data_IF_765389194586
#
_entry.id   IF_765389194586
#
_cell.length_a   1.000
_cell.length_b   1.000
_cell.length_c   1.000
_cell.angle_alpha   90.00
_cell.angle_beta   90.00
_cell.angle_gamma   90.00
#
_symmetry.space_group_name_H-M   'P 1'
#
loop_
_entity.id
_entity.type
_entity.pdbx_description
1 polymer ?
#
# COMPACT_ATOMS: atom_id res chain seq x y z
N UNK A 1 5.16 -2.15 6.91
CA UNK A 1 4.86 -0.33 6.05
C UNK A 1 3.68 0.02 6.02
N UNK A 2 3.34 0.71 6.30
CA UNK A 2 1.66 1.03 5.38
C UNK A 2 1.91 3.08 4.53
N UNK A 3 2.51 2.80 3.21
CA UNK A 3 3.15 3.58 2.93
C UNK A 3 2.10 4.83 2.47
N UNK A 4 1.00 4.75 2.83
CA UNK A 4 -0.37 5.74 2.22
C UNK A 4 -1.09 5.94 3.36
N UNK A 5 -0.39 6.01 5.05
CA UNK A 5 -1.63 5.46 5.99
C UNK A 5 -2.77 6.01 6.09
N UNK A 6 -2.85 7.68 6.26
CA UNK A 6 -3.72 8.46 6.65
C UNK A 6 -5.34 8.19 5.68
N UNK A 7 -5.97 8.32 6.58
CA UNK A 7 -6.40 8.70 8.50
C UNK A 7 -5.95 7.72 9.33
N UNK A 8 -5.38 6.37 8.62
CA UNK A 8 -4.99 4.99 9.83
C UNK A 8 -6.00 4.41 9.71
N UNK A 9 -7.50 3.87 9.31
CA UNK A 9 -8.01 2.89 9.14
C UNK A 9 -6.94 1.54 9.08
N UNK A 10 -7.18 1.56 7.43
CA UNK A 10 -5.93 -0.07 7.21
C UNK A 10 -4.85 0.11 8.35
N UNK A 11 -4.31 1.48 8.89
CA UNK A 11 -2.57 0.80 9.69
C UNK A 11 -3.55 0.44 11.07
N UNK A 12 -4.47 0.58 11.48
CA UNK A 12 -5.40 0.24 12.64
C UNK A 12 -5.69 -1.20 12.63
N UNK A 13 -6.09 -1.38 11.53
CA UNK A 13 -6.65 -2.87 11.16
C UNK A 13 -5.23 -3.72 11.30
N UNK A 14 -3.96 -3.36 10.82
CA UNK A 14 -3.01 -3.84 10.66
C UNK A 14 -2.26 -4.30 11.98
N UNK A 15 -2.41 -3.28 12.84
CA UNK A 15 -2.01 -2.89 14.07
C UNK A 15 -2.88 -4.25 15.23
N UNK A 16 -3.86 -4.14 14.97
CA UNK A 16 -4.62 -4.97 15.86
C UNK A 16 -4.28 -6.44 15.10
N UNK A 17 -4.10 -7.03 14.19
CA UNK A 17 -3.72 -8.16 13.11
C UNK A 17 -2.00 -8.46 13.96
N UNK A 18 -1.51 -7.70 14.31
CA UNK A 18 -0.01 -7.72 14.67
C UNK A 18 0.11 -7.87 16.25
N UNK A 19 -0.66 -7.60 16.62
CA UNK A 19 -1.05 -8.08 18.22
C UNK A 19 -0.29 -7.42 19.11
N UNK A 20 0.75 -6.26 19.00
CA UNK A 20 1.56 -5.83 19.69
C UNK A 20 3.01 -6.50 19.06
N UNK A 21 3.23 -7.10 18.46
CA UNK A 21 4.45 -8.21 17.91
C UNK A 21 5.19 -6.92 17.13
N UNK A 22 5.77 -7.16 16.29
CA UNK A 22 6.83 -6.45 15.47
C UNK A 22 6.67 -5.11 15.73
N UNK A 23 6.99 -3.95 14.12
CA UNK A 23 7.28 -2.76 14.45
C UNK A 23 6.43 -2.25 13.00
N UNK A 24 5.34 -1.65 13.19
CA UNK A 24 4.54 -0.55 12.72
C UNK A 24 4.55 0.63 11.58
N UNK A 25 5.45 0.72 10.59
CA UNK A 25 5.95 2.30 9.98
C UNK A 25 4.72 2.50 9.38
N UNK A 26 4.00 3.74 9.56
CA UNK A 26 2.81 4.15 8.86
C UNK A 26 3.07 5.83 8.25
N UNK A 27 3.56 6.04 7.22
CA UNK A 27 3.96 7.06 6.58
C UNK A 27 2.49 7.62 5.69
N UNK A 28 2.92 9.14 5.84
CA UNK A 28 1.49 10.13 5.11
C UNK A 28 2.70 10.92 4.27
N UNK A 29 2.56 11.54 3.14
CA UNK A 29 3.39 12.73 2.69
C UNK A 29 2.48 14.35 3.10
N UNK A 30 1.43 13.90 3.78
CA UNK A 30 0.60 15.49 3.69
C UNK A 30 0.32 15.66 5.34
N UNK A 31 1.53 16.64 5.95
CA UNK A 31 1.75 17.11 6.99
C UNK A 31 0.43 16.95 8.26
N UNK A 32 -0.69 17.71 7.24
CA UNK A 32 -2.35 17.51 8.03
C UNK A 32 -2.69 16.14 8.23
N UNK A 33 -2.69 15.51 6.89
CA UNK A 33 -3.45 13.88 7.16
C UNK A 33 -2.28 13.14 8.60
N UNK A 34 -1.11 13.28 8.17
CA UNK A 34 0.08 12.76 8.98
C UNK A 34 -0.89 13.17 10.60
N UNK A 35 -0.95 14.21 10.89
CA UNK A 35 -1.34 14.76 12.19
C UNK A 35 -2.96 13.93 12.45
N UNK A 36 -3.67 13.46 11.88
CA UNK A 36 -4.73 13.19 12.17
C UNK A 36 -4.41 11.39 12.10
N UNK A 37 -3.65 10.91 11.40
CA UNK A 37 -3.28 9.89 11.23
C UNK A 37 -2.33 9.05 12.84
N UNK A 38 -1.28 10.47 13.35
CA UNK A 38 -0.78 9.96 14.80
C UNK A 38 -1.91 10.42 15.96
N UNK A 39 -2.83 10.65 15.49
CA UNK A 39 -3.87 11.17 16.69
C UNK A 39 -4.87 9.67 16.77
N UNK A 40 -5.20 9.54 15.57
CA UNK A 40 -5.69 7.58 15.64
C UNK A 40 -4.90 7.14 16.37
N UNK A 41 -3.11 6.62 15.89
CA UNK A 41 -2.89 5.48 16.26
C UNK A 41 -2.46 6.28 17.87
N UNK A 42 -2.49 7.02 18.35
CA UNK A 42 -2.34 7.53 19.99
C UNK A 42 -3.76 7.05 20.93
N UNK A 43 -4.87 7.74 19.79
CA UNK A 43 -5.96 7.69 20.69
C UNK A 43 -6.49 5.84 21.18
N UNK A 44 -5.65 4.60 19.85
CA UNK A 44 -6.30 3.44 20.26
C UNK A 44 -4.73 2.92 20.89
N UNK A 45 -3.84 3.27 21.30
CA UNK A 45 -2.63 3.03 22.34
C UNK A 45 -2.15 2.21 21.74
N UNK A 46 -1.27 2.02 20.47
CA UNK A 46 -1.05 1.36 19.67
C UNK A 46 0.77 1.89 19.68
N UNK A 47 1.30 1.23 20.91
CA UNK A 47 2.80 1.18 21.51
C UNK A 47 3.82 1.15 20.20
N UNK A 48 3.61 -0.03 19.11
CA UNK A 48 4.65 -0.77 18.26
C UNK A 48 4.11 0.45 16.67
N UNK A 49 3.51 1.27 16.81
CA UNK A 49 3.60 1.97 15.72
C UNK A 49 4.71 3.16 15.58
N UNK A 50 5.41 3.13 14.32
CA UNK A 50 6.06 4.73 14.11
C UNK A 50 5.11 5.24 12.92
N UNK A 51 5.26 6.69 12.98
CA UNK A 51 4.42 7.55 12.31
C UNK A 51 5.36 8.64 11.79
N UNK A 52 5.46 8.75 10.25
CA UNK A 52 6.13 9.59 9.43
C UNK A 52 4.91 10.61 8.60
N UNK A 53 5.78 11.65 8.34
CA UNK A 53 5.78 12.17 7.21
C UNK A 53 6.54 12.76 6.17
N UNK A 54 6.88 11.90 5.30
CA UNK A 54 8.09 11.93 4.36
C UNK A 54 7.59 11.58 3.00
N UNK A 55 8.22 12.31 1.88
CA UNK A 55 7.75 11.57 0.77
C UNK A 55 8.69 10.17 0.74
N UNK A 56 7.88 9.37 -0.13
CA UNK A 56 8.33 7.61 -0.20
C UNK A 56 9.54 7.90 -1.00
N UNK A 57 10.41 8.83 -1.84
CA UNK A 57 11.74 8.29 -2.38
C UNK A 57 12.25 8.67 -1.09
N UNK A 58 12.01 9.53 -0.04
CA UNK A 58 13.52 9.70 1.15
C UNK A 58 13.32 8.64 2.10
N UNK A 59 12.34 7.74 2.08
CA UNK A 59 12.60 6.59 2.66
C UNK A 59 13.28 5.42 1.89
N UNK A 60 13.61 5.48 0.67
CA UNK A 60 14.00 4.34 -0.15
C UNK A 60 15.64 4.20 0.70
N UNK A 61 16.31 5.32 1.08
CA UNK A 61 17.95 5.60 1.69
C UNK A 61 18.49 4.83 2.59
N UNK A 62 16.84 5.11 3.51
CA UNK A 62 16.76 4.89 4.55
C UNK A 62 16.32 3.52 5.27
N UNK A 63 15.65 2.47 4.25
CA UNK A 63 14.68 1.56 4.58
C UNK A 63 14.91 0.20 3.47
N UNK A 64 16.01 0.17 2.86
CA UNK A 64 16.65 -0.17 1.51
C UNK A 64 16.47 -1.59 1.86
N UNK A 65 15.57 -2.26 1.16
CA UNK A 65 15.37 -3.97 1.53
C UNK A 65 14.95 -4.31 2.98
N UNK A 66 14.14 -3.15 3.83
CA UNK A 66 14.02 -3.55 5.46
C UNK A 66 13.09 -3.68 5.37
N UNK A 67 11.64 -3.86 4.74
CA UNK A 67 9.98 -4.54 5.15
C UNK A 67 10.36 -5.98 5.10
N UNK A 68 9.10 -6.74 5.70
CA UNK A 68 8.63 -7.74 5.42
C UNK A 68 7.27 -7.87 4.42
N UNK A 69 6.60 -6.69 4.63
CA UNK A 69 5.40 -6.56 4.16
C UNK A 69 5.32 -4.94 4.23
N UNK A 70 4.82 -4.44 2.60
CA UNK A 70 4.69 -3.09 2.78
C UNK A 70 2.93 -3.46 2.20
N UNK A 71 2.48 -2.32 2.59
CA UNK A 71 1.23 -1.79 1.91
C UNK A 71 0.85 -0.76 1.28
N UNK A 72 0.56 -0.82 0.00
CA UNK A 72 0.14 0.58 -0.77
C UNK A 72 -1.20 0.67 -1.09
N UNK A 73 -1.61 1.37 0.03
CA UNK A 73 -3.05 2.21 -0.47
C UNK A 73 -3.27 3.38 -1.02
N UNK A 74 -3.24 3.28 -2.17
CA UNK A 74 -2.55 4.26 -2.79
C UNK A 74 -3.25 5.58 -3.50
N UNK A 75 -3.04 6.65 -3.49
CA UNK A 75 -4.20 8.05 -3.78
C UNK A 75 -4.19 7.42 -5.26
N UNK A 76 -5.65 7.89 -5.59
CA UNK A 76 -6.32 7.68 -6.80
C UNK A 76 -7.75 8.24 -7.25
N UNK A 77 -7.96 7.97 -8.16
CA UNK A 77 -9.04 9.04 -9.03
C UNK A 77 -10.38 8.95 -7.82
N UNK A 78 -10.46 7.79 -6.99
CA UNK A 78 -11.75 7.42 -6.11
C UNK A 78 -12.93 7.43 -6.74
N UNK A 79 -13.16 6.93 -7.55
CA UNK A 79 -14.52 6.45 -8.30
C UNK A 79 -15.08 5.51 -7.65
N UNK A 80 -14.56 4.69 -6.79
CA UNK A 80 -15.51 3.60 -5.77
C UNK A 80 -16.02 4.75 -4.77
N UNK A 81 -15.89 5.86 -4.34
CA UNK A 81 -16.38 7.01 -3.29
C UNK A 81 -17.27 7.78 -3.62
N UNK A 82 -17.79 7.77 -4.92
CA UNK A 82 -18.92 8.95 -5.78
C UNK A 82 -19.95 8.38 -4.75
N UNK A 83 -20.49 7.48 -4.50
CA UNK A 83 -21.62 7.38 -3.69
C UNK A 83 -21.71 8.32 -1.93
N UNK A 84 -20.15 8.22 -1.61
CA UNK A 84 -19.89 8.43 -0.12
C UNK A 84 -19.19 10.36 -0.22
N UNK A 85 -18.69 10.23 -1.34
CA UNK A 85 -17.84 12.06 -1.30
C UNK A 85 -18.25 12.31 -2.48
N UNK A 86 -19.77 13.39 -2.48
CA UNK A 86 -19.80 14.37 -3.66
C UNK A 86 -18.49 15.42 -4.36
N UNK A 87 -17.76 15.84 -3.27
CA UNK A 87 -15.92 16.19 -3.93
C UNK A 87 -14.99 15.51 -4.68
N UNK A 88 -15.64 13.72 -4.75
CA UNK A 88 -14.71 12.72 -5.61
C UNK A 88 -14.84 12.93 -6.86
N UNK A 89 -17.01 13.45 -7.17
CA UNK A 89 -17.73 13.15 -8.56
C UNK A 89 -16.72 14.53 -9.15
N UNK A 90 -16.53 15.63 -8.46
CA UNK A 90 -16.42 16.90 -9.14
C UNK A 90 -14.85 17.40 -9.33
N UNK A 91 -13.76 16.52 -8.67
CA UNK A 91 -12.77 16.35 -8.82
C UNK A 91 -12.03 14.94 -9.85
N UNK A 92 -13.18 14.37 -10.38
CA UNK A 92 -12.27 13.37 -11.27
C UNK A 92 -12.63 13.88 -12.61
N UNK A 93 -11.49 13.61 -13.28
CA UNK A 93 -11.04 13.49 -14.50
C UNK A 93 -10.64 12.84 -15.47
N UNK A 94 -10.23 12.90 -16.60
CA UNK A 94 -9.34 11.58 -17.46
C UNK A 94 -7.94 11.65 -16.82
N UNK A 95 -7.21 13.20 -16.52
CA UNK A 95 -6.34 14.09 -17.00
C UNK A 95 -6.02 13.43 -14.85
N UNK A 96 -6.94 13.82 -13.94
CA UNK A 96 -6.42 13.39 -13.03
C UNK A 96 -6.68 11.90 -12.59
N UNK A 97 -6.82 10.76 -13.59
CA UNK A 97 -7.12 9.27 -13.62
C UNK A 97 -5.44 8.93 -14.14
N UNK A 98 -4.87 9.74 -14.95
CA UNK A 98 -3.72 9.62 -15.78
C UNK A 98 -2.05 10.41 -14.79
N UNK A 99 -2.48 11.10 -13.89
CA UNK A 99 -2.01 11.83 -13.15
C UNK A 99 -1.59 11.04 -12.29
N UNK A 100 -2.82 10.64 -11.50
CA UNK A 100 -2.96 9.13 -10.08
C UNK A 100 -2.01 7.97 -11.14
N UNK A 101 -2.07 7.86 -11.97
CA UNK A 101 -1.48 5.93 -12.25
C UNK A 101 0.45 6.52 -12.43
N UNK A 102 0.28 7.55 -12.83
CA UNK A 102 1.85 8.26 -13.14
C UNK A 102 2.61 8.10 -11.60
N UNK A 103 1.82 8.66 -10.15
CA UNK A 103 2.17 8.69 -9.11
C UNK A 103 1.97 7.72 -8.33
N UNK A 104 1.36 6.66 -9.10
CA UNK A 104 1.28 4.98 -8.09
C UNK A 104 2.65 4.54 -8.81
N UNK A 105 2.84 4.38 -10.09
CA UNK A 105 4.09 4.00 -11.04
C UNK A 105 5.32 4.18 -9.99
N UNK A 106 5.19 5.89 -9.48
CA UNK A 106 6.38 5.86 -8.60
C UNK A 106 6.51 5.75 -6.99
N UNK A 107 5.19 5.62 -6.52
CA UNK A 107 5.25 5.02 -5.58
C UNK A 107 5.48 3.65 -5.30
N UNK A 108 5.18 2.99 -6.11
CA UNK A 108 5.51 1.28 -6.40
C UNK A 108 7.07 0.81 -6.42
N UNK A 109 7.40 1.99 -7.17
CA UNK A 109 8.79 1.94 -7.25
C UNK A 109 9.63 2.29 -5.88
N UNK A 110 9.20 3.16 -5.20
CA UNK A 110 9.99 3.40 -4.12
C UNK A 110 9.50 1.82 -3.05
N UNK A 111 8.31 1.56 -3.07
CA UNK A 111 7.92 0.23 -2.16
C UNK A 111 8.94 -1.06 -2.50
N UNK A 112 8.89 -1.25 -3.97
CA UNK A 112 9.99 -1.94 -4.40
C UNK A 112 11.41 -2.45 -3.73
N UNK A 113 11.86 -1.22 -3.96
CA UNK A 113 13.27 -0.89 -3.51
C UNK A 113 13.73 -0.87 -1.21
N UNK A 114 12.21 -0.90 -0.76
CA UNK A 114 12.27 -0.59 0.72
C UNK A 114 12.26 -2.07 0.94
N UNK A 115 11.33 -2.86 0.37
CA UNK A 115 10.80 -4.39 0.30
C UNK A 115 11.89 -5.46 0.58
N UNK A 116 11.81 -6.24 1.40
CA UNK A 116 13.48 -7.48 0.90
C UNK A 116 13.03 -8.55 0.46
N UNK A 117 13.71 -9.21 0.02
CA UNK A 117 13.40 -10.20 -0.82
C UNK A 117 12.77 -11.60 -0.27
N UNK A 118 11.79 -12.10 -0.74
CA UNK A 118 11.00 -12.72 -0.29
C UNK A 118 9.90 -12.11 0.21
N UNK A 119 9.70 -10.68 0.41
CA UNK A 119 8.77 -10.04 1.33
C UNK A 119 7.56 -9.81 0.36
N UNK A 120 6.68 -9.45 1.25
CA UNK A 120 4.70 -9.30 0.41
C UNK A 120 4.73 -7.84 0.33
N UNK A 121 3.95 -7.43 -0.91
CA UNK A 121 3.68 -6.08 -1.16
C UNK A 121 1.99 -5.83 -1.42
N UNK A 122 1.29 -5.22 -0.87
CA UNK A 122 -0.30 -5.50 -1.04
C UNK A 122 -0.32 -4.06 -1.79
N UNK A 123 -1.00 -4.24 -2.97
CA UNK A 123 -1.64 -2.61 -3.36
C UNK A 123 -2.99 -2.73 -3.38
N UNK A 124 -3.44 -1.17 -3.38
CA UNK A 124 -4.76 -0.86 -3.51
C UNK A 124 -5.36 0.13 -3.54
N UNK A 125 -6.58 0.36 -3.99
CA UNK A 125 -6.98 1.19 -4.90
C UNK A 125 -8.25 1.18 -4.31
N UNK A 126 -9.30 2.68 -4.60
CA UNK A 126 -10.41 2.89 -4.35
C UNK A 126 -11.23 3.31 -6.06
N UNK A 127 -11.06 3.15 -7.39
CA UNK A 127 -10.67 3.47 -8.10
C UNK A 127 -11.70 1.90 -9.15
N UNK A 128 -12.13 2.18 -10.19
CA UNK A 128 -12.43 1.57 -11.42
C UNK A 128 -11.94 1.50 -12.67
N UNK A 129 -10.57 2.33 -12.48
CA UNK A 129 -10.25 3.20 -13.68
C UNK A 129 -9.20 1.47 -13.92
N UNK A 130 -9.06 1.10 -14.94
CA UNK A 130 -8.06 0.33 -15.51
C UNK A 130 -6.49 0.74 -15.45
N UNK A 131 -6.83 2.11 -15.45
CA UNK A 131 -4.82 3.19 -16.02
C UNK A 131 -4.21 2.65 -14.75
N UNK A 132 -5.74 2.94 -13.82
CA UNK A 132 -4.79 3.30 -12.21
C UNK A 132 -4.57 1.83 -11.41
N UNK A 133 -5.39 0.71 -11.99
CA UNK A 133 -5.34 -0.63 -11.35
C UNK A 133 -4.82 -1.67 -11.82
N UNK A 134 -4.80 -2.49 -13.24
CA UNK A 134 -4.30 -3.30 -13.93
C UNK A 134 -2.72 -2.86 -14.41
N UNK A 135 -3.25 -1.43 -15.20
CA UNK A 135 -2.39 -0.61 -15.45
C UNK A 135 -0.90 -0.51 -14.60
N UNK A 136 -1.34 0.55 -13.66
CA UNK A 136 -0.31 0.37 -12.67
C UNK A 136 0.60 -0.60 -12.26
N UNK A 137 -0.08 -2.00 -11.86
CA UNK A 137 0.63 -3.40 -11.70
C UNK A 137 1.19 -3.83 -12.87
N UNK A 138 0.84 -3.82 -14.20
CA UNK A 138 1.38 -4.34 -15.44
C UNK A 138 2.88 -3.55 -15.82
N UNK A 139 2.76 -2.47 -15.55
CA UNK A 139 4.14 -0.98 -15.83
C UNK A 139 4.83 -1.51 -14.97
N UNK A 140 4.22 -1.70 -12.74
CA UNK A 140 5.39 -2.38 -12.08
C UNK A 140 5.76 -4.00 -12.26
N UNK A 141 5.31 -4.84 -13.10
CA UNK A 141 5.85 -5.93 -13.17
C UNK A 141 6.94 -6.18 -14.32
N UNK A 142 6.47 -5.27 -15.38
CA UNK A 142 7.50 -4.90 -16.40
C UNK A 142 8.93 -4.62 -15.95
N UNK A 143 9.01 -3.31 -14.97
CA UNK A 143 9.77 -2.25 -14.38
C UNK A 143 10.49 -3.15 -13.85
N UNK A 144 10.02 -4.63 -13.04
CA UNK A 144 10.48 -5.30 -11.74
C UNK A 144 10.36 -6.71 -12.15
N UNK A 145 11.54 -7.14 -12.81
CA UNK A 145 11.26 -8.94 -13.53
C UNK A 145 11.87 -9.74 -11.86
N UNK A 146 12.06 -9.17 -10.46
CA UNK A 146 11.56 -9.84 -9.26
C UNK A 146 10.68 -9.43 -9.00
N UNK A 147 9.42 -9.12 -8.79
CA UNK A 147 8.37 -9.34 -8.74
C UNK A 147 7.05 -10.41 -9.47
N UNK A 148 6.14 -11.08 -8.18
CA UNK A 148 5.26 -11.68 -9.18
C UNK A 148 4.07 -11.67 -8.59
N UNK A 149 2.91 -12.26 -9.52
CA UNK A 149 1.31 -11.41 -8.42
C UNK A 149 1.29 -13.08 -7.33
N UNK A 150 1.08 -13.02 -6.41
CA UNK A 150 0.63 -14.27 -5.55
C UNK A 150 -0.67 -13.88 -5.38
N UNK A 151 -1.53 -15.63 -6.10
CA UNK A 151 -2.79 -15.72 -6.14
C UNK A 151 -3.33 -15.72 -4.67
N UNK A 152 -4.25 -15.16 -4.56
CA UNK A 152 -5.17 -14.82 -3.42
C UNK A 152 -6.51 -15.10 -3.68
N UNK A 153 -7.62 -15.86 -3.15
CA UNK A 153 -8.65 -16.34 -3.44
C UNK A 153 -9.51 -15.75 -1.88
N UNK A 154 -10.80 -15.22 -1.92
CA UNK A 154 -12.16 -15.22 -1.32
C UNK A 154 -12.85 -15.27 -2.44
N UNK A 155 -14.37 -16.14 -1.53
CA UNK A 155 -15.33 -16.12 -2.42
C UNK A 155 -16.12 -14.83 -3.12
N UNK A 156 -15.56 -13.49 -2.24
CA UNK A 156 -16.24 -12.32 -3.18
C UNK A 156 -15.31 -12.14 -3.98
N UNK A 157 -14.16 -12.47 -4.15
CA UNK A 157 -12.94 -11.83 -5.40
C UNK A 157 -13.55 -12.23 -6.61
N UNK A 158 -13.33 -10.83 -7.45
CA UNK A 158 -13.54 -10.99 -8.78
C UNK A 158 -12.13 -10.58 -9.15
N UNK A 159 -12.28 -11.69 -10.45
CA UNK A 159 -10.61 -11.14 -11.11
C UNK A 159 -10.24 -9.95 -11.77
N UNK A 160 -8.98 -9.37 -11.54
CA UNK A 160 -8.96 -8.32 -12.76
C UNK A 160 -8.84 -8.88 -14.23
N UNK A 161 -9.17 -7.36 -14.61
CA UNK A 161 -9.13 -7.37 -16.24
C UNK A 161 -7.96 -7.06 -17.14
N UNK A 162 -7.58 -8.24 -17.27
CA UNK A 162 -5.76 -7.48 -18.41
C UNK A 162 -6.20 -7.30 -19.70
N UNK A 163 -7.50 -7.97 -19.97
CA UNK A 163 -8.36 -7.00 -21.48
C UNK A 163 -8.92 -5.81 -21.30
N UNK A 164 -8.54 -4.97 -20.11
CA UNK A 164 -8.96 -3.84 -20.01
C UNK A 164 -7.91 -2.58 -20.63
N UNK A 165 -6.64 -3.07 -21.19
CA UNK A 165 -5.06 -2.77 -20.77
C UNK A 165 -4.47 -2.86 -21.73
N UNK A 166 -3.86 -2.41 -22.59
CA UNK A 166 -3.32 -2.47 -24.63
C UNK A 166 -2.20 -3.88 -23.92
N UNK A 167 -1.08 -3.60 -22.73
CA UNK A 167 0.13 -4.64 -22.43
C UNK A 167 0.02 -5.14 -21.25
N UNK A 168 -0.88 -6.04 -21.00
CA UNK A 168 -0.90 -7.01 -19.76
C UNK A 168 0.13 -7.54 -19.38
N UNK A 169 0.72 -7.34 -17.84
CA UNK A 169 1.90 -8.51 -17.77
C UNK A 169 1.02 -9.66 -17.21
N UNK A 170 1.86 -10.81 -16.99
CA UNK A 170 1.12 -12.41 -16.81
C UNK A 170 0.56 -12.50 -15.53
N UNK A 171 -0.07 -12.76 -15.14
CA UNK A 171 -1.11 -12.98 -13.92
C UNK A 171 -1.86 -12.27 -13.60
N UNK A 172 -2.51 -11.22 -13.89
CA UNK A 172 -3.26 -9.66 -13.49
C UNK A 172 -4.44 -10.56 -13.67
N UNK A 173 -5.75 -11.61 -14.09
CA UNK A 173 -6.34 -12.28 -13.91
C UNK A 173 -6.30 -12.56 -12.10
N UNK A 174 -5.38 -12.67 -11.68
CA UNK A 174 -4.98 -13.26 -10.19
C UNK A 174 -4.95 -11.69 -8.91
N UNK A 175 -5.30 -10.57 -9.79
CA UNK A 175 -5.66 -9.59 -8.68
C UNK A 175 -7.29 -9.56 -8.88
N UNK A 176 -7.26 -8.42 -7.43
CA UNK A 176 -9.06 -9.00 -7.48
C UNK A 176 -9.76 -7.23 -7.39
N UNK A 177 -10.89 -7.65 -8.07
CA UNK A 177 -11.87 -6.37 -8.24
C UNK A 177 -13.04 -6.51 -7.49
N UNK A 178 -13.70 -5.88 -6.19
CA UNK A 178 -14.29 -5.71 -5.59
C UNK A 178 -15.52 -4.82 -5.97
N UNK A 179 -16.65 -5.18 -6.44
CA UNK A 179 -17.49 -4.24 -7.07
C UNK A 179 -18.91 -4.19 -6.02
N UNK A 180 -19.37 -2.81 -6.40
CA UNK A 180 -20.21 -2.46 -5.13
C UNK A 180 -21.67 -3.19 -5.57
N UNK A 181 -22.02 -3.41 -6.79
CA UNK A 181 -23.29 -4.38 -6.89
C UNK A 181 -22.99 -5.94 -6.63
N UNK A 182 -21.88 -6.33 -6.15
CA UNK A 182 -21.89 -7.41 -5.55
C UNK A 182 -21.73 -7.76 -4.50
N UNK A 183 -21.26 -6.66 -3.49
CA UNK A 183 -20.66 -6.67 -2.31
C UNK A 183 -21.54 -5.26 -2.01
N UNK A 184 -21.84 -5.48 -0.06
CA UNK A 184 -22.08 -4.22 0.52
C UNK A 184 -20.87 -3.58 0.91
N UNK A 185 -20.38 -2.54 0.39
CA UNK A 185 -19.19 -2.07 0.33
C UNK A 185 -19.20 -0.40 -0.80
N UNK A 186 -17.96 -0.11 -0.26
CA UNK A 186 -17.24 0.64 -1.60
C UNK A 186 -16.86 -0.31 -2.54
N UNK A 187 -16.46 0.59 -3.95
CA UNK A 187 -15.56 0.02 -4.90
C UNK A 187 -13.94 -0.15 -4.25
N UNK A 188 -13.61 -1.36 -4.83
CA UNK A 188 -11.75 -1.46 -4.60
C UNK A 188 -11.32 -2.47 -5.41
N UNK A 189 -10.14 -2.26 -5.63
CA UNK A 189 -8.78 -3.34 -6.43
C UNK A 189 -7.82 -3.65 -5.52
N UNK A 190 -7.33 -4.75 -5.83
CA UNK A 190 -6.16 -4.68 -5.07
C UNK A 190 -5.57 -5.67 -5.80
N UNK A 191 -3.95 -5.99 -5.59
CA UNK A 191 -2.98 -7.02 -5.86
C UNK A 191 -2.08 -7.49 -4.96
N UNK A 192 -1.78 -8.55 -4.69
CA UNK A 192 -0.76 -9.25 -3.62
C UNK A 192 0.59 -9.02 -4.53
N UNK A 193 1.34 -9.02 -4.33
CA UNK A 193 3.07 -9.06 -4.96
C UNK A 193 3.81 -9.37 -4.00
N UNK A 194 4.69 -10.57 -4.25
CA UNK A 194 5.70 -11.25 -3.74
C UNK A 194 7.16 -10.64 -4.54
N UNK A 195 7.92 -10.50 -4.01
CA UNK A 195 9.38 -10.03 -4.43
C UNK A 195 9.91 -11.49 -4.08
N UNK A 196 10.35 -11.91 -5.63
CA UNK A 196 11.49 -13.13 -5.58
C UNK A 196 12.92 -12.97 -4.23
N UNK A 197 13.26 -14.29 -4.42
CA UNK A 197 14.39 -14.83 -3.14
C UNK A 197 13.85 -15.17 -1.60
N UNK A 198 15.09 -15.68 -1.20
CA UNK A 198 14.12 -16.64 0.35
C UNK A 198 14.50 -15.38 1.13
N UNK A 199 13.64 -14.74 2.16
CA UNK A 199 14.21 -14.13 3.04
C UNK A 199 15.16 -15.03 4.27
N UNK A 200 16.20 -14.74 3.98
CA UNK A 200 17.75 -15.12 5.27
C UNK A 200 16.98 -13.89 6.28
N UNK A 201 16.82 -14.80 6.92
CA UNK A 201 16.34 -14.02 8.62
C UNK A 201 17.39 -13.38 8.95
N UNK A 202 17.85 -12.43 8.47
CA UNK A 202 19.26 -11.42 8.90
C UNK A 202 19.09 -11.31 10.32
N UNK A 203 19.73 -12.50 11.16
CA UNK A 203 20.15 -12.08 12.60
C UNK A 203 20.28 -10.83 12.98
N UNK A 204 19.25 -10.35 13.71
CA UNK A 204 19.56 -8.99 14.49
C UNK A 204 20.74 -8.64 15.10
N UNK A 205 21.53 -7.69 14.36
CA UNK A 205 22.47 -7.26 15.58
C UNK A 205 22.24 -7.16 16.73
N UNK A 206 22.97 -7.80 17.61
CA UNK A 206 22.44 -8.22 19.30
C UNK A 206 22.40 -7.07 19.78
N UNK A 207 21.71 -6.79 20.46
CA UNK A 207 20.91 -5.21 20.92
C UNK A 207 21.91 -4.87 21.57
N UNK A 208 22.09 -3.72 20.86
CA UNK A 208 23.03 -2.31 22.10
C UNK A 208 21.78 -2.27 22.61
N UNK A 209 21.67 -2.24 24.22
CA UNK A 209 20.96 -1.53 24.96
C UNK A 209 21.23 -0.17 25.13
N UNK A 210 20.15 0.83 24.30
CA UNK A 210 20.44 2.08 24.29
C UNK A 210 20.07 2.63 26.02
N UNK A 211 20.77 2.72 26.99
CA UNK A 211 20.55 2.92 28.16
C UNK A 211 19.45 3.85 28.31
N UNK A 212 18.42 3.66 28.89
CA UNK A 212 17.33 4.93 28.55
C UNK A 212 17.97 6.31 29.55
N UNK A 213 17.69 7.47 29.19
CA UNK A 213 18.04 8.63 29.55
C UNK A 213 17.80 8.58 31.20
N UNK A 214 19.09 9.05 32.22
CA UNK A 214 18.56 9.01 33.48
C UNK A 214 17.99 10.34 33.49
N UNK A 215 16.46 10.71 33.84
CA UNK A 215 16.08 11.43 34.21
C UNK A 215 15.30 12.31 32.84
N UNK A 216 14.02 12.16 33.32
CA UNK A 216 12.83 13.61 33.04
C UNK A 216 12.35 13.81 34.32
#
# INVERSE_FOLDING_TARGET
LDLCAAPGGKSTQLAGMMRGQGLLVCNEIHPKRARILAGNIERLGIANALVLNEHPQRLEARFAGYFDKILVDAPCSGEGMFRKEEAAITDWSEETVAMCAARQCEILSSAAKMLRPGGRLVYSTCTFAPQENEGSVSAFLHAHSDFFIETVSAPWFLPGRPDWIDDPAPGLEHTFRLWPHKLRGEGHYAAVLRKAGSAECAALPAERAIAAPKEL
#
